data_IF_079800399523
#
_entry.id   IF_079800399523
#
_cell.length_a   1.000
_cell.length_b   1.000
_cell.length_c   1.000
_cell.angle_alpha   90.00
_cell.angle_beta   90.00
_cell.angle_gamma   90.00
#
_symmetry.space_group_name_H-M   'P 1'
#
loop_
_entity.id
_entity.type
_entity.pdbx_description
1 polymer ?
#
# COMPACT_ATOMS: atom_id res chain seq x y z
N UNK A 1 38.36 35.09 1.62
CA UNK A 1 36.97 35.44 0.66
C UNK A 1 36.75 33.44 0.74
N UNK A 2 36.11 33.18 0.84
CA UNK A 2 35.39 31.84 0.97
C UNK A 2 33.52 31.79 1.58
N UNK A 3 33.10 32.75 1.07
CA UNK A 3 31.32 32.55 1.25
C UNK A 3 30.37 32.37 -0.18
N UNK A 4 30.41 31.19 -0.29
CA UNK A 4 29.14 30.39 -1.06
C UNK A 4 28.94 29.09 -1.20
N UNK A 5 28.87 28.58 -0.31
CA UNK A 5 28.75 26.92 -0.39
C UNK A 5 27.16 26.80 0.56
N UNK A 6 26.38 27.67 0.72
CA UNK A 6 25.42 28.19 1.27
C UNK A 6 23.59 28.13 0.34
N UNK A 7 24.25 27.89 -0.97
CA UNK A 7 23.02 28.12 -1.70
C UNK A 7 22.65 26.95 -2.93
N UNK A 8 23.34 26.08 -2.76
CA UNK A 8 23.71 25.10 -3.88
C UNK A 8 22.71 23.38 -3.48
N UNK A 9 22.24 23.26 -2.06
CA UNK A 9 21.76 22.46 -1.62
C UNK A 9 19.90 22.49 -1.41
N UNK A 10 19.46 21.44 -1.34
CA UNK A 10 18.06 21.20 -1.04
C UNK A 10 17.87 20.42 -0.22
N UNK A 11 17.11 20.06 0.72
CA UNK A 11 17.06 18.99 2.15
C UNK A 11 15.92 18.16 1.31
N UNK A 12 15.89 16.79 1.47
CA UNK A 12 14.54 16.14 0.87
C UNK A 12 14.32 14.87 1.78
N UNK A 13 13.35 14.57 2.38
CA UNK A 13 13.07 13.80 3.09
C UNK A 13 12.22 12.25 2.78
N UNK A 14 13.26 11.53 3.41
CA UNK A 14 13.29 10.04 3.08
C UNK A 14 12.67 9.17 3.98
N UNK A 15 11.62 8.38 3.35
CA UNK A 15 10.89 7.63 4.11
C UNK A 15 11.04 6.20 3.70
N UNK A 16 11.45 5.26 4.41
CA UNK A 16 10.68 3.50 3.97
C UNK A 16 10.36 2.95 5.08
N UNK A 17 9.66 2.25 4.17
CA UNK A 17 8.49 0.86 4.36
C UNK A 17 8.56 -0.25 4.05
N UNK A 18 7.78 -0.95 5.20
CA UNK A 18 7.88 -2.70 4.92
C UNK A 18 9.53 -2.66 4.86
N UNK A 19 9.42 -3.71 4.10
CA UNK A 19 10.73 -4.42 4.80
C UNK A 19 12.03 -3.87 4.01
N UNK A 20 11.81 -2.49 3.55
CA UNK A 20 12.75 -1.67 2.73
C UNK A 20 13.32 -0.97 4.41
N UNK A 21 11.84 -0.16 5.40
CA UNK A 21 12.58 0.12 6.74
C UNK A 21 13.28 -0.59 7.62
N UNK A 22 13.08 -1.91 7.31
CA UNK A 22 14.32 -3.06 8.15
C UNK A 22 15.81 -3.00 7.55
N UNK A 23 15.39 -2.65 6.37
CA UNK A 23 16.80 -2.89 5.47
C UNK A 23 17.99 -1.14 5.66
N UNK A 24 16.95 -0.10 6.06
CA UNK A 24 17.67 1.05 6.01
C UNK A 24 17.48 2.03 7.39
N UNK A 25 16.30 2.55 7.79
CA UNK A 25 15.23 3.22 8.75
C UNK A 25 14.31 3.71 8.25
N UNK A 26 14.04 4.02 9.68
CA UNK A 26 12.25 4.53 9.95
C UNK A 26 12.71 5.77 8.89
N UNK A 27 13.45 6.74 8.62
CA UNK A 27 13.29 8.06 8.08
C UNK A 27 14.91 8.47 8.25
N UNK A 28 14.75 9.25 7.14
CA UNK A 28 16.10 9.78 7.01
C UNK A 28 16.17 11.22 6.30
N UNK A 29 17.40 12.55 6.14
CA UNK A 29 16.95 13.75 5.63
C UNK A 29 18.32 13.54 4.61
N UNK A 30 17.90 13.43 3.34
CA UNK A 30 18.90 13.51 2.28
C UNK A 30 19.39 14.62 2.16
N UNK A 31 20.73 15.15 1.61
CA UNK A 31 20.75 16.92 1.24
C UNK A 31 21.35 16.34 -0.43
N UNK A 32 20.34 17.01 -1.50
CA UNK A 32 21.38 16.86 -2.70
C UNK A 32 21.20 18.22 -3.29
N UNK A 33 22.17 18.08 -4.23
CA UNK A 33 22.08 19.66 -4.91
C UNK A 33 20.91 20.27 -5.76
N UNK A 34 20.59 21.37 -5.57
CA UNK A 34 19.60 22.05 -6.54
C UNK A 34 19.02 21.46 -7.58
N UNK A 35 18.33 21.30 -8.01
CA UNK A 35 17.64 20.85 -9.86
C UNK A 35 18.18 19.29 -9.43
N UNK A 36 18.76 18.55 -8.80
CA UNK A 36 18.77 17.24 -8.48
C UNK A 36 17.29 16.71 -8.97
N UNK A 37 16.93 15.19 -9.82
CA UNK A 37 16.28 14.96 -9.72
C UNK A 37 15.46 13.69 -8.49
N UNK A 38 14.81 13.49 -8.65
CA UNK A 38 14.01 11.89 -8.05
C UNK A 38 15.10 10.72 -8.23
N UNK A 39 15.46 10.80 -9.27
CA UNK A 39 16.18 9.00 -9.70
C UNK A 39 17.78 9.95 -9.04
N UNK A 40 18.38 10.84 -8.78
CA UNK A 40 19.43 11.15 -8.57
C UNK A 40 19.53 10.92 -6.86
N UNK A 41 18.85 11.30 -6.44
CA UNK A 41 18.61 11.60 -4.63
C UNK A 41 18.01 9.54 -4.54
N UNK A 42 17.35 8.65 -5.33
CA UNK A 42 17.15 7.84 -5.27
C UNK A 42 18.56 6.68 -5.43
N UNK A 43 19.20 6.95 -6.12
CA UNK A 43 20.84 6.55 -6.51
C UNK A 43 21.95 6.65 -5.47
N UNK A 44 21.66 8.09 -4.58
CA UNK A 44 22.20 8.18 -3.79
C UNK A 44 21.43 7.74 -2.63
N UNK A 45 20.52 7.58 -1.93
CA UNK A 45 19.76 6.51 -0.78
C UNK A 45 20.35 5.44 -1.28
N UNK A 46 20.45 4.49 -2.50
CA UNK A 46 21.19 3.37 -2.56
C UNK A 46 22.80 3.15 -2.15
N UNK A 47 23.71 3.98 -2.11
CA UNK A 47 24.49 4.44 -1.67
C UNK A 47 24.71 4.54 -0.26
N UNK A 48 23.97 5.11 0.11
CA UNK A 48 24.36 5.43 1.75
C UNK A 48 23.63 4.33 2.73
N UNK A 49 22.73 3.62 1.79
CA UNK A 49 21.90 1.86 2.65
C UNK A 49 22.08 0.88 1.22
N UNK A 50 23.54 0.57 1.54
CA UNK A 50 23.99 -0.40 0.88
C UNK A 50 22.54 -1.69 0.35
N UNK A 51 21.78 -2.23 1.44
CA UNK A 51 21.15 -3.09 2.33
C UNK A 51 19.66 -3.32 1.26
N UNK A 52 19.73 -1.91 0.78
CA UNK A 52 18.35 -1.84 0.00
C UNK A 52 18.82 -2.05 -1.60
N UNK A 53 19.53 -2.45 -1.68
CA UNK A 53 20.18 -3.03 -3.16
C UNK A 53 19.94 -4.77 -3.18
N UNK A 54 19.57 -5.34 -2.09
CA UNK A 54 18.95 -6.49 -2.24
C UNK A 54 17.95 -6.57 -3.12
N UNK A 55 16.53 -5.86 -2.85
CA UNK A 55 15.16 -5.52 -4.09
C UNK A 55 15.49 -5.32 -5.29
N UNK A 56 16.62 -4.84 -5.78
CA UNK A 56 17.02 -4.62 -7.05
C UNK A 56 16.05 -3.80 -7.75
N UNK A 57 15.25 -3.76 -9.31
CA UNK A 57 14.46 -3.01 -9.51
C UNK A 57 12.71 -3.49 -8.82
N UNK A 58 13.24 -4.24 -7.56
CA UNK A 58 11.57 -3.73 -7.39
C UNK A 58 10.77 -3.08 -6.33
N UNK A 59 12.15 -2.23 -5.85
CA UNK A 59 11.90 -0.58 -4.81
C UNK A 59 11.03 -0.04 -5.87
N UNK A 60 9.54 0.53 -5.62
CA UNK A 60 9.05 1.46 -5.77
C UNK A 60 8.98 2.48 -4.89
N UNK A 61 9.24 3.68 -5.93
CA UNK A 61 9.72 4.96 -5.30
C UNK A 61 8.14 5.92 -5.56
N UNK A 62 7.68 6.77 -4.41
CA UNK A 62 7.10 7.72 -4.55
C UNK A 62 7.08 9.28 -4.31
N UNK A 63 7.21 10.41 -4.55
CA UNK A 63 7.31 11.79 -4.69
C UNK A 63 6.14 12.47 -4.17
N UNK A 64 6.34 13.15 -3.12
CA UNK A 64 4.83 13.81 -2.26
C UNK A 64 3.60 12.71 -2.45
N UNK A 65 3.98 12.11 -1.53
CA UNK A 65 2.65 11.10 -2.05
C UNK A 65 1.99 10.33 -3.26
N UNK A 66 2.97 10.32 -4.20
CA UNK A 66 2.48 9.88 -5.60
C UNK A 66 3.33 8.88 -6.02
N UNK A 67 2.88 8.05 -6.27
CA UNK A 67 4.13 7.12 -7.39
C UNK A 67 4.65 7.47 -8.25
N UNK A 68 6.12 8.15 -8.29
CA UNK A 68 7.03 8.12 -9.42
C UNK A 68 6.85 7.17 -10.34
N UNK A 69 6.26 7.10 -11.36
CA UNK A 69 6.48 6.47 -12.90
C UNK A 69 8.07 6.80 -13.74
N UNK A 70 8.07 7.93 -13.77
CA UNK A 70 9.10 8.81 -14.16
C UNK A 70 10.53 9.27 -12.73
N UNK A 71 11.03 8.99 -12.71
CA UNK A 71 11.76 9.85 -11.81
C UNK A 71 12.68 10.91 -12.00
N UNK A 72 12.53 11.37 -13.38
CA UNK A 72 13.44 12.72 -13.45
C UNK A 72 12.50 14.18 -13.06
N UNK A 73 11.72 13.69 -12.44
CA UNK A 73 11.25 15.33 -11.38
C UNK A 73 11.96 15.81 -10.97
N UNK A 74 12.82 17.21 -10.73
CA UNK A 74 13.64 17.86 -10.01
C UNK A 74 13.08 17.77 -8.36
N UNK A 75 13.62 18.03 -7.52
CA UNK A 75 13.49 17.89 -6.14
C UNK A 75 13.63 18.87 -5.36
N UNK A 76 12.69 19.34 -5.06
CA UNK A 76 12.65 20.53 -4.03
C UNK A 76 12.85 20.79 -2.49
N UNK A 77 13.32 21.36 -1.74
CA UNK A 77 13.55 21.79 -0.49
C UNK A 77 12.49 21.80 0.38
N UNK A 78 12.23 20.81 1.07
CA UNK A 78 10.97 19.82 1.74
C UNK A 78 10.35 18.55 0.87
N UNK A 79 10.91 18.07 -0.12
CA UNK A 79 10.13 17.48 -0.47
C UNK A 79 10.37 15.84 0.49
N UNK A 80 9.51 15.38 -0.20
CA UNK A 80 9.38 13.46 0.64
C UNK A 80 9.55 12.41 -0.32
N UNK A 81 10.64 11.46 -0.31
CA UNK A 81 10.88 10.93 -1.41
C UNK A 81 10.33 9.27 -0.11
N UNK A 82 9.55 8.68 -0.73
CA UNK A 82 9.02 7.43 0.09
C UNK A 82 9.68 5.75 -0.95
N UNK A 83 10.41 5.24 -0.32
CA UNK A 83 10.86 4.19 -1.06
C UNK A 83 10.31 3.02 -0.01
N UNK A 84 9.60 2.07 -0.71
CA UNK A 84 9.22 0.38 -0.20
C UNK A 84 9.14 -0.36 -1.31
N UNK A 85 9.36 -1.58 -0.98
CA UNK A 85 8.78 -3.33 -1.74
C UNK A 85 7.63 -2.95 -2.31
N UNK A 86 7.65 -3.54 -3.63
CA UNK A 86 6.03 -4.02 -3.93
C UNK A 86 5.00 -3.77 -3.28
N UNK A 87 4.03 -3.01 -3.45
CA UNK A 87 2.71 -3.26 -2.90
C UNK A 87 2.42 -4.81 -3.62
N UNK A 88 1.45 -5.72 -3.28
CA UNK A 88 1.04 -6.97 -4.01
C UNK A 88 0.08 -6.65 -4.66
N UNK A 89 1.16 -6.33 -6.31
CA UNK A 89 0.67 -5.86 -7.64
C UNK A 89 0.98 -4.29 -8.21
N UNK A 90 1.21 -4.37 -9.30
CA UNK A 90 1.70 -3.38 -9.87
C UNK A 90 1.18 -2.68 -11.42
N UNK A 91 1.26 -1.62 -11.52
CA UNK A 91 0.61 -0.87 -12.50
C UNK A 91 -0.58 0.08 -12.61
N UNK A 92 -0.92 0.74 -13.07
CA UNK A 92 -2.21 1.72 -13.05
C UNK A 92 -2.06 2.76 -13.86
N UNK A 93 -2.79 3.37 -15.02
CA UNK A 93 -2.96 4.86 -15.42
C UNK A 93 -3.79 5.51 -14.51
N UNK A 94 -3.99 6.98 -15.05
CA UNK A 94 -4.75 8.15 -14.27
C UNK A 94 -6.14 8.13 -13.28
N UNK A 95 -6.31 8.53 -12.64
CA UNK A 95 -7.97 8.47 -12.23
C UNK A 95 -8.77 9.27 -12.65
N UNK A 96 -9.95 9.04 -13.10
CA UNK A 96 -11.34 10.22 -12.96
C UNK A 96 -11.13 10.66 -11.29
N UNK A 97 -11.78 12.07 -11.58
CA UNK A 97 -12.20 12.85 -10.16
C UNK A 97 -13.24 12.08 -9.46
N UNK A 98 -12.81 12.30 -8.10
CA UNK A 98 -13.83 11.38 -7.04
C UNK A 98 -15.06 12.11 -7.16
N UNK A 99 -16.08 11.18 -7.30
CA UNK A 99 -17.57 11.34 -7.11
C UNK A 99 -18.25 10.45 -6.02
N UNK A 100 -19.21 10.87 -5.34
CA UNK A 100 -20.26 10.16 -4.48
C UNK A 100 -19.78 10.68 -3.00
N UNK A 101 -20.41 11.40 -2.30
CA UNK A 101 -21.04 11.62 -1.38
C UNK A 101 -21.14 11.06 0.13
N UNK A 102 -21.31 9.39 -0.90
CA UNK A 102 -21.27 8.24 0.27
C UNK A 102 -20.25 7.76 0.66
N UNK A 103 -19.42 7.23 -0.77
CA UNK A 103 -18.72 6.51 -0.43
C UNK A 103 -17.29 6.66 0.98
N UNK A 104 -16.53 5.65 0.89
CA UNK A 104 -15.83 5.88 2.41
C UNK A 104 -14.40 5.11 2.42
N UNK A 105 -13.60 5.89 2.65
CA UNK A 105 -11.93 4.95 2.89
C UNK A 105 -11.73 5.34 3.96
N UNK A 106 -11.11 4.10 4.83
CA UNK A 106 -10.67 4.29 5.97
C UNK A 106 -9.34 3.62 6.35
N UNK A 107 -8.62 3.81 7.44
CA UNK A 107 -7.71 2.51 7.97
C UNK A 107 -7.60 2.78 9.41
N UNK A 108 -7.82 2.10 10.37
CA UNK A 108 -7.77 1.92 11.44
C UNK A 108 -7.12 0.67 11.64
N UNK A 109 -6.85 1.15 13.62
CA UNK A 109 -6.15 0.26 14.10
C UNK A 109 -7.49 -0.49 15.53
N UNK A 110 -8.65 0.04 15.02
CA UNK A 110 -9.58 -0.99 16.14
C UNK A 110 -10.06 -2.03 15.51
N UNK A 111 -10.45 -2.84 15.96
CA UNK A 111 -11.74 -3.95 15.49
C UNK A 111 -12.19 -3.46 14.42
N UNK A 112 -12.89 -3.76 13.23
CA UNK A 112 -13.98 -3.81 12.35
C UNK A 112 -15.00 -4.43 12.45
N UNK A 113 -16.04 -3.18 12.90
CA UNK A 113 -17.68 -3.64 12.74
C UNK A 113 -18.34 -3.51 11.43
N UNK A 114 -18.09 -5.50 10.21
CA UNK A 114 -18.30 -5.55 9.69
C UNK A 114 -19.94 -5.20 9.20
N UNK A 115 -20.40 -5.22 9.93
CA UNK A 115 -21.95 -5.03 9.91
C UNK A 115 -22.33 -3.43 9.82
N UNK A 116 -21.52 -2.61 10.54
CA UNK A 116 -21.35 -0.91 10.30
C UNK A 116 -21.07 -0.86 9.00
N UNK A 117 -20.15 -1.04 8.97
CA UNK A 117 -19.57 -1.04 7.36
C UNK A 117 -20.45 -1.14 6.20
N UNK A 118 -21.33 -2.35 6.05
CA UNK A 118 -22.05 -2.50 5.58
C UNK A 118 -23.04 -1.84 5.33
N UNK A 119 -24.04 -1.22 6.41
CA UNK A 119 -24.84 -0.89 6.53
C UNK A 119 -24.88 1.27 6.02
N UNK A 120 -23.40 1.48 5.80
CA UNK A 120 -22.70 2.74 5.45
C UNK A 120 -22.88 3.25 4.06
N UNK A 121 -23.25 1.82 2.90
CA UNK A 121 -23.16 2.24 1.68
C UNK A 121 -24.66 1.62 0.83
N UNK A 122 -25.41 1.46 2.41
CA UNK A 122 -26.78 0.83 1.12
C UNK A 122 -27.92 2.19 1.15
N UNK A 123 -28.13 2.58 0.31
CA UNK A 123 -29.38 3.63 -0.70
C UNK A 123 -30.61 3.09 -0.33
N UNK A 124 -31.49 3.45 -0.25
CA UNK A 124 -32.52 2.93 -0.55
C UNK A 124 -33.15 2.33 -2.21
N UNK A 125 -32.45 3.05 -2.82
CA UNK A 125 -32.74 2.57 -4.58
C UNK A 125 -31.45 1.46 -4.66
N UNK A 126 -30.85 0.78 -3.76
CA UNK A 126 -30.32 -0.32 -4.67
C UNK A 126 -30.93 -1.66 -3.87
N UNK A 127 -30.75 -2.94 -5.18
CA UNK A 127 -31.35 -3.99 -4.26
C UNK A 127 -30.71 -5.25 -4.34
N UNK A 128 -28.98 -4.72 -4.49
CA UNK A 128 -28.18 -5.59 -3.64
C UNK A 128 -26.76 -4.77 -2.85
N UNK A 129 -26.61 -5.54 -1.88
CA UNK A 129 -24.84 -5.02 -0.93
C UNK A 129 -24.23 -6.12 -1.24
N UNK A 130 -22.91 -6.38 -1.75
CA UNK A 130 -21.87 -7.34 -1.54
C UNK A 130 -20.76 -6.92 -0.15
N UNK A 131 -20.51 -7.75 0.87
CA UNK A 131 -19.57 -6.84 1.57
C UNK A 131 -18.41 -8.33 1.47
N UNK A 132 -17.40 -8.42 1.55
CA UNK A 132 -16.18 -8.66 1.36
C UNK A 132 -15.52 -8.91 2.93
N UNK A 133 -15.22 -9.82 3.64
CA UNK A 133 -14.13 -9.53 5.11
C UNK A 133 -13.34 -10.55 4.49
N UNK A 134 -12.26 -10.30 4.88
CA UNK A 134 -10.73 -11.05 4.94
C UNK A 134 -10.23 -10.53 6.24
N UNK A 135 -9.79 -12.19 6.78
CA UNK A 135 -9.74 -12.26 8.07
C UNK A 135 -8.52 -12.67 8.14
N UNK A 136 -8.05 -12.17 9.36
CA UNK A 136 -6.37 -12.93 9.73
C UNK A 136 -6.58 -15.01 9.64
N UNK A 137 -5.94 -15.73 9.31
CA UNK A 137 -5.79 -16.44 8.82
C UNK A 137 -4.89 -17.28 9.94
N UNK A 138 -5.24 -18.29 10.96
CA UNK A 138 -4.52 -19.11 11.67
C UNK A 138 -3.19 -20.18 10.79
N UNK A 139 -4.03 -20.57 9.46
CA UNK A 139 -2.64 -21.60 8.78
C UNK A 139 -2.25 -20.89 7.17
N UNK A 140 -0.87 -20.62 7.34
CA UNK A 140 -0.22 -19.92 6.10
C UNK A 140 0.84 -20.46 5.46
N UNK A 141 0.62 -21.39 4.08
CA UNK A 141 1.67 -22.25 4.04
C UNK A 141 2.23 -22.98 4.42
N UNK A 142 1.36 -24.11 5.37
CA UNK A 142 1.85 -25.13 6.32
C UNK A 142 2.47 -24.32 7.88
N UNK A 143 2.35 -23.39 7.98
CA UNK A 143 2.69 -23.04 9.36
C UNK A 143 2.22 -21.79 9.83
N UNK A 144 1.97 -22.01 11.08
CA UNK A 144 0.92 -21.35 12.02
C UNK A 144 1.51 -20.35 12.41
N UNK A 145 0.52 -19.07 12.16
CA UNK A 145 0.51 -17.53 11.77
C UNK A 145 -0.27 -17.65 13.88
N UNK A 146 0.96 -16.87 14.33
CA UNK A 146 0.35 -15.97 15.81
C UNK A 146 -0.82 -15.03 15.42
N UNK A 147 0.13 -13.83 14.64
CA UNK A 147 -0.76 -12.96 14.66
C UNK A 147 -0.15 -12.11 12.98
N UNK A 148 -0.55 -11.35 12.93
CA UNK A 148 0.13 -10.11 11.91
C UNK A 148 0.12 -8.76 12.07
N UNK A 149 0.68 -7.70 11.39
CA UNK A 149 0.76 -6.87 11.82
C UNK A 149 0.87 -6.17 10.53
N UNK A 150 0.10 -5.41 10.04
CA UNK A 150 -0.07 -4.14 9.19
C UNK A 150 0.11 -2.62 9.28
N UNK A 151 1.36 -2.54 8.72
CA UNK A 151 1.79 -1.19 8.22
C UNK A 151 1.25 -0.63 6.96
N UNK A 152 1.24 0.87 7.24
CA UNK A 152 0.26 1.50 5.51
C UNK A 152 1.07 2.67 5.77
N UNK A 153 0.92 3.27 4.61
CA UNK A 153 1.80 4.61 4.02
C UNK A 153 0.32 5.57 4.46
N UNK A 154 -0.42 5.88 5.30
CA UNK A 154 -1.73 6.02 5.51
C UNK A 154 -2.04 7.46 4.31
N UNK A 155 -1.29 8.68 4.43
CA UNK A 155 -1.75 9.37 2.56
C UNK A 155 -1.77 8.84 1.69
N UNK A 156 -1.46 7.90 0.95
CA UNK A 156 -1.23 7.78 -0.08
C UNK A 156 -2.28 6.30 0.15
N UNK A 157 -2.01 5.48 0.49
CA UNK A 157 -3.14 4.57 1.09
C UNK A 157 -4.44 5.21 0.93
N UNK A 158 -4.64 6.20 1.40
CA UNK A 158 -6.42 6.87 1.47
C UNK A 158 -6.58 7.83 -0.07
N UNK A 159 -5.35 7.93 -0.55
CA UNK A 159 -5.82 8.55 -2.09
C UNK A 159 -6.08 7.21 -2.71
N UNK A 160 -4.84 5.94 -2.69
CA UNK A 160 -5.12 5.10 -3.64
C UNK A 160 -6.11 4.30 -3.47
N UNK A 161 -6.93 4.61 -2.28
CA UNK A 161 -8.59 4.16 -2.09
C UNK A 161 -9.36 4.57 -2.60
N UNK A 162 -9.71 6.12 -2.53
CA UNK A 162 -10.48 6.65 -3.65
C UNK A 162 -10.61 6.91 -4.54
N UNK A 163 -8.97 6.43 -5.04
CA UNK A 163 -8.91 6.31 -6.83
C UNK A 163 -9.67 4.80 -6.98
N UNK A 164 -9.41 4.50 -6.25
CA UNK A 164 -10.09 2.88 -6.80
C UNK A 164 -11.47 2.80 -6.49
N UNK A 165 -11.92 3.09 -5.72
CA UNK A 165 -13.67 3.89 -5.59
C UNK A 165 -13.87 4.49 -6.40
N UNK A 166 -13.31 5.80 -7.23
CA UNK A 166 -13.80 6.32 -8.62
C UNK A 166 -13.82 5.67 -9.44
N UNK A 167 -12.94 4.50 -9.59
CA UNK A 167 -12.72 3.64 -10.78
C UNK A 167 -13.79 2.63 -10.75
N UNK A 168 -13.50 1.93 -9.52
CA UNK A 168 -15.30 1.29 -9.54
C UNK A 168 -16.49 1.58 -9.99
N UNK A 169 -16.41 2.78 -10.29
CA UNK A 169 -17.84 3.81 -10.32
C UNK A 169 -18.18 3.61 -11.22
N UNK A 170 -16.95 3.85 -12.41
CA UNK A 170 -16.70 4.39 -13.93
C UNK A 170 -17.05 2.90 -14.53
N UNK A 171 -16.59 1.81 -14.02
CA UNK A 171 -16.53 0.56 -14.17
C UNK A 171 -17.70 -0.50 -14.52
N UNK A 172 -18.02 -0.39 -13.25
CA UNK A 172 -19.55 -1.22 -12.96
C UNK A 172 -21.00 -0.78 -12.51
N UNK A 173 -20.88 0.61 -12.76
CA UNK A 173 -22.40 0.93 -12.27
C UNK A 173 -22.98 0.32 -11.39
N UNK A 174 -21.79 1.08 -9.81
CA UNK A 174 -22.46 0.42 -8.55
C UNK A 174 -23.07 1.99 -8.14
N UNK A 175 -23.61 2.10 -7.07
CA UNK A 175 -24.07 3.55 -6.16
C UNK A 175 -23.09 3.92 -5.03
N UNK A 176 -22.15 2.99 -4.14
CA UNK A 176 -21.78 3.14 -3.27
C UNK A 176 -20.65 2.07 -2.86
N UNK A 177 -19.27 2.79 -2.35
CA UNK A 177 -18.36 1.48 -2.11
C UNK A 177 -18.06 2.10 -0.73
N UNK A 178 -17.74 1.52 0.63
CA UNK A 178 -17.16 1.59 1.14
C UNK A 178 -15.78 0.70 1.70
N UNK A 179 -14.85 0.61 2.05
CA UNK A 179 -13.58 0.44 2.27
C UNK A 179 -12.71 0.61 3.68
N UNK A 180 -12.54 -0.12 4.56
CA UNK A 180 -11.75 -0.08 5.83
C UNK A 180 -10.90 -0.83 5.58
N UNK A 181 -10.00 -1.00 6.16
CA UNK A 181 -9.04 -1.53 6.73
C UNK A 181 -7.41 -1.89 7.95
N UNK A 182 -7.60 -2.41 8.91
CA UNK A 182 -6.33 -2.46 9.40
C UNK A 182 -5.27 -1.87 9.58
N UNK A 183 -4.53 -1.80 10.57
CA UNK A 183 -3.61 -1.16 10.63
C UNK A 183 -3.06 -1.59 12.19
N UNK A 184 -1.66 -1.72 12.26
CA UNK A 184 -0.95 -2.48 13.71
C UNK A 184 -1.43 -3.80 13.52
N UNK A 185 -1.32 -4.25 15.29
CA UNK A 185 -1.67 -5.77 15.32
C UNK A 185 -3.18 -6.31 14.93
N UNK A 186 -2.88 -7.14 14.63
CA UNK A 186 -4.44 -7.94 13.97
C UNK A 186 -4.60 -9.47 14.79
N UNK A 187 -4.89 -10.16 15.75
CA UNK A 187 -5.38 -11.24 15.58
C UNK A 187 -5.71 -12.60 14.97
N UNK A 188 -6.22 -13.91 15.33
CA UNK A 188 -5.93 -14.37 14.02
C UNK A 188 -7.75 -14.27 14.20
N UNK A 189 -8.45 -14.78 13.36
CA UNK A 189 -10.08 -14.66 13.35
C UNK A 189 -10.34 -12.98 12.92
N UNK A 190 -9.40 -12.17 13.60
CA UNK A 190 -9.73 -10.61 13.06
C UNK A 190 -10.18 -10.15 11.85
N UNK A 191 -10.99 -9.72 11.50
CA UNK A 191 -11.30 -9.19 10.35
C UNK A 191 -10.20 -7.65 9.77
N UNK A 192 -9.54 -8.24 8.99
CA UNK A 192 -8.26 -7.15 8.59
C UNK A 192 -8.83 -6.09 7.14
N UNK A 193 -9.46 -6.74 6.61
CA UNK A 193 -10.58 -5.58 5.68
C UNK A 193 -11.39 -5.87 5.15
N UNK A 194 -12.43 -4.72 5.23
CA UNK A 194 -13.90 -5.00 4.80
C UNK A 194 -13.73 -3.80 3.31
N UNK A 195 -14.37 -4.86 2.84
CA UNK A 195 -15.01 -4.05 1.35
C UNK A 195 -16.59 -4.06 1.45
N UNK A 196 -17.31 -3.07 0.89
CA UNK A 196 -18.98 -3.26 0.63
C UNK A 196 -18.84 -2.51 -0.45
N UNK A 197 -20.17 -3.06 -1.18
CA UNK A 197 -19.88 -2.34 -2.39
C UNK A 197 -22.13 -2.42 -2.60
N UNK A 198 -22.68 -1.45 -3.00
CA UNK A 198 -23.96 -1.26 -3.25
C UNK A 198 -24.28 -0.80 -4.39
N UNK A 199 -25.36 -1.59 -5.16
CA UNK A 199 -26.02 -1.56 -6.82
C UNK A 199 -27.03 -1.78 -6.59
N UNK A 200 -27.65 -0.85 -8.15
CA UNK A 200 -29.13 -1.35 -8.12
C UNK A 200 -29.51 -2.84 -8.55
N UNK A 201 -28.72 -3.95 -9.07
CA UNK A 201 -28.17 -5.02 -9.01
C UNK A 201 -27.61 -6.11 -8.73
N UNK A 202 -27.70 -7.32 -8.45
CA UNK A 202 -26.40 -8.09 -7.35
C UNK A 202 -24.96 -8.60 -8.39
N UNK A 203 -25.53 -8.29 -9.84
CA UNK A 203 -24.31 -8.86 -10.82
C UNK A 203 -22.80 -7.57 -10.58
N UNK A 204 -23.48 -6.34 -10.94
CA UNK A 204 -22.77 -4.56 -10.46
C UNK A 204 -21.90 -5.00 -9.37
N UNK A 205 -22.62 -5.76 -7.93
CA UNK A 205 -21.94 -5.60 -6.69
C UNK A 205 -20.72 -6.67 -6.50
N UNK A 206 -21.29 -7.49 -7.05
CA UNK A 206 -20.14 -8.70 -7.18
C UNK A 206 -18.87 -8.52 -8.19
N UNK A 207 -18.97 -7.86 -9.14
CA UNK A 207 -17.79 -7.66 -10.39
C UNK A 207 -17.28 -6.66 -9.53
N UNK A 208 -17.55 -5.57 -8.87
CA UNK A 208 -17.24 -4.64 -8.47
C UNK A 208 -16.36 -4.88 -6.99
N UNK A 209 -16.49 -5.56 -6.34
CA UNK A 209 -16.14 -6.15 -5.28
C UNK A 209 -15.00 -7.02 -5.05
N UNK A 210 -15.33 -8.25 -6.25
CA UNK A 210 -13.87 -8.85 -6.44
C UNK A 210 -13.06 -8.08 -7.21
N UNK A 211 -13.10 -6.89 -8.10
CA UNK A 211 -12.50 -6.18 -8.71
C UNK A 211 -11.80 -5.42 -7.84
N UNK A 212 -12.24 -4.80 -6.88
CA UNK A 212 -11.62 -3.79 -5.45
C UNK A 212 -11.01 -4.53 -4.72
N UNK A 213 -10.94 -5.67 -3.97
CA UNK A 213 -10.27 -6.54 -3.30
C UNK A 213 -8.55 -7.07 -3.89
N UNK A 214 -9.14 -6.95 -5.32
CA UNK A 214 -7.73 -7.43 -6.16
C UNK A 214 -6.75 -5.98 -6.70
N UNK A 215 -7.42 -5.02 -6.94
CA UNK A 215 -7.35 -4.17 -7.03
C UNK A 215 -6.62 -3.43 -5.96
N UNK A 216 -7.34 -3.51 -4.82
CA UNK A 216 -6.39 -2.69 -3.13
C UNK A 216 -5.18 -3.73 -3.00
N UNK A 217 -5.28 -4.74 -2.92
CA UNK A 217 -3.89 -5.69 -2.67
C UNK A 217 -2.38 -5.42 -3.82
N UNK A 218 -3.07 -4.55 -5.29
CA UNK A 218 -2.39 -4.38 -6.44
C UNK A 218 -1.72 -2.91 -6.06
N UNK A 219 -2.54 -1.87 -5.62
CA UNK A 219 -2.29 -0.56 -5.82
C UNK A 219 -2.12 0.12 -4.21
N UNK A 220 -2.73 -0.25 -3.46
CA UNK A 220 -2.73 0.54 -1.99
C UNK A 220 -1.57 0.31 -1.32
N UNK A 221 -0.70 1.36 -0.52
CA UNK A 221 0.21 0.96 -0.28
C UNK A 221 0.33 0.34 1.44
N UNK A 222 -0.51 -0.58 1.66
CA UNK A 222 -0.29 -1.79 3.05
C UNK A 222 0.69 -2.48 2.91
N UNK A 223 1.47 -3.44 3.69
CA UNK A 223 1.85 -4.12 3.78
C UNK A 223 1.89 -4.99 4.82
N UNK A 224 1.67 -6.57 4.84
CA UNK A 224 1.40 -7.52 6.00
C UNK A 224 2.83 -7.75 6.40
N UNK A 225 3.12 -8.44 7.51
CA UNK A 225 4.01 -9.02 8.38
C UNK A 225 3.61 -9.95 9.53
N UNK A 226 4.13 -11.21 8.80
CA UNK A 226 2.99 -12.77 9.62
C UNK A 226 4.56 -12.82 10.49
N UNK A 227 3.85 -13.38 11.46
CA UNK A 227 4.46 -13.33 12.82
C UNK A 227 4.41 -14.87 13.54
N UNK A 228 5.33 -16.28 13.11
CA UNK A 228 5.13 -16.95 13.66
C UNK A 228 5.99 -17.53 15.20
N UNK A 229 5.82 -18.94 15.39
CA UNK A 229 6.66 -18.79 16.63
C UNK A 229 8.51 -19.19 16.03
N UNK A 230 9.07 -19.38 14.95
CA UNK A 230 10.06 -19.24 14.43
C UNK A 230 10.18 -18.13 14.05
N UNK A 231 9.98 -17.21 14.01
CA UNK A 231 10.02 -15.87 13.61
C UNK A 231 9.15 -14.63 12.70
N UNK A 232 9.57 -13.91 11.75
CA UNK A 232 8.32 -13.13 11.21
C UNK A 232 8.72 -12.83 9.69
N UNK A 233 8.37 -12.96 8.77
CA UNK A 233 8.53 -12.63 7.67
C UNK A 233 7.11 -11.64 7.02
N UNK A 234 7.37 -10.43 6.34
CA UNK A 234 6.85 -9.46 5.21
C UNK A 234 6.54 -10.40 4.04
N UNK A 235 5.13 -10.32 4.15
CA UNK A 235 4.37 -11.02 2.81
C UNK A 235 4.22 -9.93 1.44
N UNK A 236 5.29 -10.33 0.81
CA UNK A 236 5.60 -9.84 -0.81
C UNK A 236 3.98 -10.20 -1.41
N UNK A 237 3.32 -9.69 -2.06
CA UNK A 237 1.92 -9.77 -2.32
C UNK A 237 2.11 -11.42 -3.25
N UNK A 238 0.62 -11.39 -2.98
CA UNK A 238 0.42 -13.17 -3.79
C UNK A 238 0.82 -13.83 -5.18
N UNK A 239 1.54 -12.81 -5.44
CA UNK A 239 2.31 -13.06 -6.66
C UNK A 239 3.79 -13.71 -6.64
N UNK A 240 4.08 -12.98 -5.58
CA UNK A 240 5.63 -13.33 -5.58
C UNK A 240 5.77 -14.77 -5.88
N UNK A 241 6.76 -15.39 -6.78
CA UNK A 241 7.29 -16.73 -6.73
C UNK A 241 7.64 -17.49 -5.60
N UNK A 242 7.21 -18.55 -5.66
CA UNK A 242 7.54 -19.19 -4.54
C UNK A 242 9.52 -19.08 -4.21
N UNK A 243 10.16 -19.10 -3.35
CA UNK A 243 10.84 -19.05 -3.10
C UNK A 243 11.45 -20.37 -3.80
N UNK A 244 12.74 -20.77 -4.65
CA UNK A 244 13.40 -21.98 -4.26
C UNK A 244 13.37 -23.06 -3.24
N UNK A 245 13.26 -23.81 -3.29
CA UNK A 245 13.61 -24.82 -1.71
C UNK A 245 15.27 -23.95 -2.22
N UNK A 246 16.03 -24.08 -0.84
CA UNK A 246 17.21 -24.09 -0.97
C UNK A 246 18.20 -25.65 -1.33
N UNK A 247 18.58 -25.52 -2.00
CA UNK A 247 19.86 -27.05 -2.63
C UNK A 247 20.03 -27.95 -1.38
N UNK A 248 19.46 -28.52 -0.92
CA UNK A 248 19.94 -29.82 0.16
C UNK A 248 21.33 -29.73 -0.51
N UNK A 249 22.67 -29.46 -0.14
CA UNK A 249 23.90 -29.93 -0.23
C UNK A 249 23.67 -31.16 0.47
N UNK A 250 23.89 -32.48 -0.33
CA UNK A 250 24.06 -33.75 -0.23
C UNK A 250 25.59 -33.59 0.41
N UNK A 251 26.16 -34.27 1.18
CA UNK A 251 27.34 -34.72 1.97
C UNK A 251 26.83 -36.21 2.41
#
# INVERSE_FOLDING_TARGET
MSEDACGSSVSVRVLFFGAAREAAADEAVLRVSRGSTAREAFERVLEEYPSLRRFGGSLLVAVNQEYARDLSAELKEGDELALFPPVSGGGGEEPPPASGAQDFFELTAEPIDVGAVARRVVPRRCGATVTLDGYAREWTRGRQTLHLVYEAYTPMALAEMRRLGAEAHARFGIEHIGVVHRTGRTEIGETSVVISVSAPHRRAAFEACEWAIRELKRTVPIWKKEFFEDGSVWVEGENAPAASPAEETRL
#
